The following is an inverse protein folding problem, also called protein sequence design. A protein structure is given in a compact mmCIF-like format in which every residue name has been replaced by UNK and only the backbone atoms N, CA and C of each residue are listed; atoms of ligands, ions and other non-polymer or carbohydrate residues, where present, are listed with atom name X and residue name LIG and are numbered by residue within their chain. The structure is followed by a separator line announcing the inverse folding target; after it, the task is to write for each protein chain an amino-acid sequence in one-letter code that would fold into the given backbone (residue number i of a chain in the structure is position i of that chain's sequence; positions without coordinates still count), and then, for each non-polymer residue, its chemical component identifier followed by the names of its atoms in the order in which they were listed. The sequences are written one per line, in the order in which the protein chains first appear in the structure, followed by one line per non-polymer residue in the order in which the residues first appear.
data_IF_470114317841
#
_entry.id   IF_470114317841
#
_cell.length_a   1.000
_cell.length_b   1.000
_cell.length_c   1.000
_cell.angle_alpha   90.00
_cell.angle_beta   90.00
_cell.angle_gamma   90.00
#
_symmetry.space_group_name_H-M   'P 1'
#
loop_
_entity.id
_entity.type
_entity.pdbx_description
1 polymer ?
#
# COMPACT_ATOMS: atom_id res chain seq x y z
N UNK A 1 -18.18 -7.96 17.58
CA UNK A 1 -17.12 -7.82 16.31
C UNK A 1 -16.01 -7.33 16.85
N UNK A 2 -15.30 -8.03 17.04
CA UNK A 2 -13.59 -7.72 17.09
C UNK A 2 -13.24 -6.49 15.89
N UNK A 3 -13.24 -5.10 16.56
CA UNK A 3 -12.51 -4.30 15.65
C UNK A 3 -11.06 -4.46 16.04
N UNK A 4 -10.13 -5.19 15.24
CA UNK A 4 -8.54 -5.36 15.10
C UNK A 4 -8.16 -3.72 15.29
N UNK A 5 -7.45 -3.39 16.48
CA UNK A 5 -7.18 -2.01 16.55
C UNK A 5 -5.89 -2.29 15.36
N UNK A 6 -5.44 -1.42 14.75
CA UNK A 6 -5.15 -1.27 13.78
C UNK A 6 -4.10 -0.03 13.74
N UNK A 7 -3.73 -0.36 15.04
CA UNK A 7 -2.78 0.68 15.96
C UNK A 7 -1.36 0.17 16.15
N UNK A 8 -0.18 0.16 15.47
CA UNK A 8 0.91 1.36 15.79
C UNK A 8 1.84 1.15 14.96
N UNK A 9 1.40 2.04 13.69
CA UNK A 9 2.16 2.81 12.89
C UNK A 9 3.44 3.17 13.57
N UNK A 10 4.38 2.54 13.47
CA UNK A 10 5.59 3.64 14.12
C UNK A 10 6.62 3.90 13.14
N UNK A 11 7.32 5.02 13.25
CA UNK A 11 8.61 5.07 11.97
C UNK A 11 9.70 4.44 12.84
N UNK A 12 10.33 3.58 11.94
CA UNK A 12 11.64 2.78 12.06
C UNK A 12 12.62 3.78 12.38
N UNK A 13 13.43 3.62 13.31
CA UNK A 13 14.47 4.37 13.97
C UNK A 13 15.97 4.08 12.93
N UNK A 14 16.88 4.69 13.21
CA UNK A 14 18.21 4.64 12.48
C UNK A 14 18.53 2.99 12.03
N UNK A 15 18.70 2.40 13.30
CA UNK A 15 19.23 1.30 13.28
C UNK A 15 18.42 0.15 12.32
N UNK A 16 16.81 0.10 13.00
CA UNK A 16 16.19 -0.71 11.94
C UNK A 16 16.12 0.13 10.14
N UNK A 17 16.10 1.19 9.91
CA UNK A 17 16.13 1.76 8.62
C UNK A 17 17.78 1.39 8.30
N UNK A 18 19.12 1.28 8.50
CA UNK A 18 19.73 0.75 8.18
C UNK A 18 20.23 -0.33 7.79
N UNK A 19 19.47 -2.06 8.87
CA UNK A 19 19.12 -3.14 8.98
C UNK A 19 18.27 -3.18 7.83
N UNK A 20 17.01 -2.71 7.28
CA UNK A 20 16.59 -3.14 6.35
C UNK A 20 16.39 -2.86 5.18
N UNK A 21 17.45 -1.63 4.97
CA UNK A 21 18.40 -1.46 3.47
C UNK A 21 19.63 -2.88 3.13
N UNK A 22 20.44 -3.07 4.32
CA UNK A 22 21.10 -4.17 4.01
C UNK A 22 20.17 -5.72 3.87
N UNK A 23 19.41 -5.53 4.53
CA UNK A 23 18.70 -7.15 4.41
C UNK A 23 17.80 -6.99 3.07
N UNK A 24 17.22 -5.83 2.49
CA UNK A 24 16.53 -5.83 1.62
C UNK A 24 17.60 -5.81 0.45
N UNK A 25 18.98 -5.67 0.15
CA UNK A 25 19.99 -5.61 -0.61
C UNK A 25 20.30 -7.61 -0.81
N UNK A 26 20.73 -8.00 0.41
CA UNK A 26 21.07 -8.92 0.50
C UNK A 26 20.08 -9.99 -0.25
N UNK A 27 18.21 -10.01 0.13
CA UNK A 27 17.81 -10.24 -0.11
C UNK A 27 17.36 -10.61 -1.47
N UNK A 28 17.66 -9.34 -2.40
CA UNK A 28 17.47 -8.96 -3.48
C UNK A 28 18.41 -9.62 -4.81
N UNK A 29 19.58 -9.99 -4.29
CA UNK A 29 20.72 -10.64 -4.90
C UNK A 29 20.30 -11.87 -4.81
N UNK A 30 19.12 -13.09 -3.99
CA UNK A 30 19.25 -14.54 -3.86
C UNK A 30 18.06 -14.70 -3.95
N UNK A 31 16.78 -13.77 -4.15
CA UNK A 31 15.29 -14.17 -4.49
C UNK A 31 15.19 -14.77 -5.91
N UNK A 32 15.05 -15.62 -5.99
CA UNK A 32 14.53 -16.00 -7.33
C UNK A 32 13.41 -16.01 -7.17
N UNK A 33 12.50 -15.11 -8.40
CA UNK A 33 11.31 -14.39 -8.80
C UNK A 33 10.12 -15.53 -9.49
N UNK A 34 11.21 -16.87 -10.02
CA UNK A 34 11.22 -18.08 -11.33
C UNK A 34 10.15 -19.04 -10.28
N UNK A 35 10.38 -19.19 -8.99
CA UNK A 35 9.55 -20.09 -8.05
C UNK A 35 8.59 -19.73 -7.94
N UNK A 36 7.82 -20.57 -7.74
CA UNK A 36 6.02 -20.24 -6.46
C UNK A 36 6.29 -20.14 -5.39
N UNK A 37 7.50 -20.93 -4.55
CA UNK A 37 7.60 -21.00 -3.56
C UNK A 37 9.20 -20.56 -3.31
N UNK A 38 10.15 -20.18 -2.08
CA UNK A 38 11.12 -19.84 -1.44
C UNK A 38 11.49 -20.65 -0.30
N UNK A 39 12.05 -21.16 0.20
CA UNK A 39 12.75 -21.89 1.32
C UNK A 39 13.56 -20.63 2.03
N UNK A 40 13.40 -20.55 3.02
CA UNK A 40 13.74 -19.52 4.16
C UNK A 40 14.68 -20.01 5.30
N UNK A 41 15.82 -20.37 5.97
CA UNK A 41 16.14 -20.63 7.08
C UNK A 41 16.05 -19.78 8.45
N UNK A 42 14.99 -19.65 9.58
CA UNK A 42 15.35 -18.91 10.32
C UNK A 42 15.78 -19.39 11.91
N UNK A 43 16.30 -18.71 12.56
CA UNK A 43 17.46 -19.12 14.08
C UNK A 43 16.26 -19.20 14.88
N UNK A 44 15.83 -20.18 15.51
CA UNK A 44 15.02 -20.17 16.94
C UNK A 44 15.82 -19.64 18.24
N UNK A 45 15.01 -19.69 19.01
CA UNK A 45 15.02 -18.63 20.53
C UNK A 45 16.27 -20.40 20.59
N UNK A 46 16.00 -21.40 20.53
CA UNK A 46 16.88 -22.47 20.66
C UNK A 46 17.86 -22.72 20.19
N UNK A 47 18.16 -21.62 19.48
CA UNK A 47 19.83 -21.60 18.18
C UNK A 47 20.05 -22.72 17.19
N UNK A 48 18.33 -23.41 16.87
CA UNK A 48 18.44 -24.37 15.75
C UNK A 48 17.71 -23.40 15.00
N UNK A 49 18.27 -24.04 13.47
CA UNK A 49 18.14 -23.60 11.97
C UNK A 49 16.66 -23.98 11.86
N UNK A 50 15.85 -23.11 11.64
CA UNK A 50 14.41 -23.92 10.72
C UNK A 50 14.11 -23.70 9.90
N UNK A 51 13.77 -24.62 8.90
CA UNK A 51 13.38 -24.37 7.43
C UNK A 51 11.99 -24.06 7.41
N UNK A 52 11.53 -23.08 6.43
CA UNK A 52 10.28 -22.90 6.09
C UNK A 52 9.60 -22.20 5.21
N UNK A 53 9.13 -22.96 4.19
CA UNK A 53 8.88 -22.43 2.60
C UNK A 53 7.42 -21.45 2.76
N UNK A 54 8.07 -20.07 1.64
CA UNK A 54 7.06 -19.41 1.69
C UNK A 54 6.67 -18.86 0.57
N UNK A 55 5.82 -18.48 0.22
CA UNK A 55 5.24 -18.11 -1.17
C UNK A 55 6.49 -17.00 -1.59
N UNK A 56 6.71 -17.03 -3.13
CA UNK A 56 7.84 -16.13 -3.99
C UNK A 56 6.39 -14.87 -3.63
N UNK A 57 5.55 -14.82 -3.73
CA UNK A 57 4.55 -13.30 -3.76
C UNK A 57 4.76 -12.61 -1.94
N UNK A 58 5.11 -13.67 -0.69
CA UNK A 58 5.39 -13.20 -0.10
C UNK A 58 6.52 -12.81 0.15
N UNK A 59 7.42 -13.34 -0.05
CA UNK A 59 8.98 -12.74 -0.31
C UNK A 59 9.36 -11.33 -1.00
N UNK A 60 8.36 -11.01 -2.18
CA UNK A 60 8.30 -9.81 -2.86
C UNK A 60 7.68 -8.86 -1.87
N UNK A 61 6.53 -9.16 -1.03
CA UNK A 61 6.07 -8.08 -0.41
C UNK A 61 7.02 -7.91 0.76
N UNK A 62 7.66 -8.95 1.58
CA UNK A 62 8.46 -8.44 2.59
C UNK A 62 9.89 -7.34 1.86
N UNK A 63 10.37 -7.60 0.53
CA UNK A 63 11.22 -6.59 -0.11
C UNK A 63 10.82 -5.57 -0.11
N UNK A 64 9.91 -5.47 -0.08
CA UNK A 64 8.71 -3.75 -0.21
C UNK A 64 8.69 -2.77 1.17
N UNK A 65 8.53 -3.93 1.86
CA UNK A 65 7.83 -3.48 3.41
C UNK A 65 9.47 -2.73 3.96
N UNK A 66 10.76 -3.72 3.17
CA UNK A 66 12.36 -3.25 3.72
C UNK A 66 12.32 -2.23 2.92
N UNK A 67 12.09 -2.27 1.33
CA UNK A 67 12.06 -0.71 1.05
C UNK A 67 11.64 0.59 1.77
N UNK A 68 10.53 0.64 2.29
CA UNK A 68 10.01 1.86 2.83
C UNK A 68 10.62 1.45 4.33
N UNK A 69 10.72 0.81 4.86
CA UNK A 69 11.47 1.32 6.21
C UNK A 69 13.12 1.36 5.99
N UNK A 70 13.66 0.91 5.03
CA UNK A 70 15.03 1.82 4.76
C UNK A 70 14.93 3.22 3.87
N UNK A 71 13.82 3.59 3.53
CA UNK A 71 13.33 4.94 3.43
C UNK A 71 13.06 6.13 4.48
N UNK A 72 12.88 5.56 5.85
CA UNK A 72 12.27 5.84 6.93
C UNK A 72 11.02 6.12 6.90
N UNK A 73 9.81 5.19 6.37
CA UNK A 73 8.86 5.09 6.26
C UNK A 73 8.47 4.17 7.14
N UNK A 74 7.25 4.12 7.80
CA UNK A 74 6.23 3.49 8.71
C UNK A 74 5.40 2.62 7.47
N UNK A 75 5.24 1.53 7.79
CA UNK A 75 4.60 0.45 7.12
C UNK A 75 3.23 -0.46 7.55
N UNK A 76 2.45 -0.45 6.96
CA UNK A 76 1.17 -0.65 7.41
C UNK A 76 0.16 -2.10 6.24
N UNK A 77 0.44 -3.23 6.70
CA UNK A 77 -0.38 -4.28 6.24
C UNK A 77 -1.72 -4.07 6.47
N UNK A 78 -2.60 -3.85 4.36
CA UNK A 78 -4.25 -3.68 4.83
C UNK A 78 -4.99 -4.93 4.67
N UNK A 79 -5.71 -5.73 4.92
CA UNK A 79 -6.81 -6.85 4.55
C UNK A 79 -7.24 -6.14 3.26
N UNK A 80 -7.18 -6.92 1.82
CA UNK A 80 -7.90 -6.33 0.71
C UNK A 80 -9.52 -6.33 1.33
N UNK A 81 -9.88 -7.20 2.10
CA UNK A 81 -11.30 -7.17 2.73
C UNK A 81 -11.66 -6.63 3.68
N UNK A 82 -10.95 -5.52 4.02
CA UNK A 82 -10.69 -4.75 5.64
C UNK A 82 -12.10 -3.61 4.84
N UNK A 83 -12.60 -3.12 5.51
CA UNK A 83 -13.56 -2.46 6.05
C UNK A 83 -12.99 -1.14 6.27
N UNK A 84 -12.72 0.05 5.69
CA UNK A 84 -12.57 1.22 5.96
C UNK A 84 -13.50 2.47 6.62
N UNK A 85 -13.31 3.08 7.58
CA UNK A 85 -13.63 3.87 7.61
C UNK A 85 -13.64 5.21 6.99
N UNK A 86 -14.40 6.28 6.74
CA UNK A 86 -14.48 7.51 6.39
C UNK A 86 -12.90 8.09 6.23
N UNK A 87 -12.26 8.31 7.51
CA UNK A 87 -11.44 8.68 8.04
C UNK A 87 -9.68 7.85 7.15
N UNK A 88 -9.76 6.86 7.20
CA UNK A 88 -8.85 5.80 6.66
C UNK A 88 -8.87 5.82 5.26
N UNK A 89 -10.27 6.39 4.42
CA UNK A 89 -10.64 5.77 2.99
C UNK A 89 -10.17 7.17 2.48
N UNK A 90 -10.35 8.59 3.56
CA UNK A 90 -10.05 9.67 2.84
C UNK A 90 -8.58 9.85 3.00
N UNK A 91 -7.74 9.33 4.14
CA UNK A 91 -5.86 9.40 4.17
C UNK A 91 -5.48 8.65 3.29
N UNK A 92 -5.91 7.49 2.31
CA UNK A 92 -5.59 6.49 1.29
C UNK A 92 -5.61 7.31 0.30
N UNK A 93 -6.88 8.10 0.07
CA UNK A 93 -6.81 9.04 -1.47
C UNK A 93 -6.52 10.31 -1.31
N UNK A 94 -5.73 10.42 -0.23
CA UNK A 94 -5.07 12.25 0.33
C UNK A 94 -6.66 12.93 -0.26
N UNK A 95 -7.19 13.39 0.20
CA UNK A 95 -8.41 14.02 0.56
C UNK A 95 -8.85 14.45 1.94
N UNK A 96 -9.28 15.21 2.07
CA UNK A 96 -10.33 15.92 3.28
C UNK A 96 -11.60 14.74 3.61
N UNK A 97 -11.75 14.75 4.42
CA UNK A 97 -13.01 13.81 5.28
C UNK A 97 -13.98 14.06 4.80
N UNK A 98 -14.73 15.38 4.43
CA UNK A 98 -15.40 15.99 3.97
C UNK A 98 -15.67 15.63 2.64
N UNK A 99 -14.81 15.57 1.51
CA UNK A 99 -15.21 15.03 0.27
C UNK A 99 -15.08 13.69 0.46
N UNK A 100 -14.52 12.73 1.10
CA UNK A 100 -14.94 11.40 1.19
C UNK A 100 -15.81 11.25 1.30
N UNK A 101 -16.48 11.81 2.45
CA UNK A 101 -18.04 11.69 2.37
C UNK A 101 -18.80 12.06 1.40
N UNK A 102 -18.84 12.89 0.51
CA UNK A 102 -19.38 13.82 -0.94
C UNK A 102 -19.37 12.61 -2.14
N UNK A 103 -17.96 11.97 -2.16
CA UNK A 103 -17.96 11.19 -2.96
C UNK A 103 -18.65 9.91 -2.93
N UNK A 104 -18.99 9.15 -1.61
CA UNK A 104 -19.83 8.36 -1.08
C UNK A 104 -21.39 8.99 -1.79
N UNK A 105 -21.72 9.93 -0.84
CA UNK A 105 -23.11 10.46 -1.31
C UNK A 105 -23.95 10.62 -2.62
N UNK A 106 -22.68 10.79 -3.49
CA UNK A 106 -22.51 11.16 -4.57
C UNK A 106 -22.47 9.79 -5.71
N UNK A 107 -22.44 8.62 -5.18
CA UNK A 107 -22.20 7.36 -5.48
C UNK A 107 -21.19 7.24 -6.30
N UNK A 108 -19.96 7.77 -6.33
CA UNK A 108 -19.11 7.95 -7.02
C UNK A 108 -18.41 6.47 -6.35
N UNK A 109 -18.43 5.97 -5.49
CA UNK A 109 -17.71 5.29 -4.94
C UNK A 109 -18.76 4.35 -3.55
N UNK A 110 -18.66 3.05 -4.01
CA UNK A 110 -19.58 1.92 -2.96
C UNK A 110 -19.18 2.39 -1.35
N UNK A 111 -20.58 2.29 -0.50
CA UNK A 111 -20.02 1.91 0.65
C UNK A 111 -21.73 1.32 1.02
N UNK A 112 -21.74 0.58 2.35
CA UNK A 112 -22.50 0.09 3.42
C UNK A 112 -22.54 1.21 4.52
N UNK A 113 -23.72 0.66 5.43
CA UNK A 113 -23.46 1.38 6.80
C UNK A 113 -23.19 0.31 8.25
N UNK A 114 -22.67 0.33 8.28
CA UNK A 114 -22.36 -0.78 9.92
C UNK A 114 -22.89 0.79 11.11
N UNK A 115 -23.91 0.25 11.05
CA UNK A 115 -24.51 1.44 12.49
C UNK A 115 -25.09 2.71 11.89
N UNK A 116 -24.81 3.68 12.08
CA UNK A 116 -24.79 5.36 12.12
C UNK A 116 -23.18 5.83 11.34
N UNK A 117 -22.44 4.76 10.71
CA UNK A 117 -21.15 4.79 10.13
C UNK A 117 -21.35 4.30 8.82
N UNK A 118 -20.45 5.20 8.03
CA UNK A 118 -20.16 4.19 6.72
C UNK A 118 -18.96 3.65 6.52
N UNK A 119 -18.77 2.81 5.89
CA UNK A 119 -17.68 1.87 5.36
C UNK A 119 -17.38 1.37 4.25
N UNK A 120 -16.25 1.67 3.54
CA UNK A 120 -16.07 1.40 2.42
C UNK A 120 -14.96 -0.17 2.60
N UNK A 121 -14.87 -0.46 1.18
CA UNK A 121 -14.15 -1.83 1.03
C UNK A 121 -12.92 -1.72 0.49
N UNK A 122 -11.69 -1.47 0.97
CA UNK A 122 -10.03 -0.88 0.78
C UNK A 122 -10.05 -1.57 -1.08
N UNK A 123 -11.05 -2.92 -1.54
CA UNK A 123 -10.64 -3.06 -2.64
C UNK A 123 -11.53 -2.25 -3.92
N UNK A 124 -12.53 -1.48 -3.54
CA UNK A 124 -13.23 -0.86 -4.17
C UNK A 124 -12.53 0.93 -3.73
N UNK A 125 -11.89 0.99 -3.01
CA UNK A 125 -11.11 2.18 -2.59
C UNK A 125 -9.79 2.60 -3.74
N UNK A 126 -9.37 1.20 -3.41
CA UNK A 126 -8.31 1.34 -4.67
C UNK A 126 -8.26 1.16 -6.14
N UNK A 127 -9.92 0.70 -6.41
CA UNK A 127 -10.15 0.46 -7.38
C UNK A 127 -10.50 2.00 -8.20
N UNK A 128 -10.99 2.51 -7.31
CA UNK A 128 -11.47 3.99 -7.48
C UNK A 128 -10.11 4.98 -7.88
N UNK A 129 -9.38 4.93 -7.22
CA UNK A 129 -7.44 5.72 -6.98
C UNK A 129 -7.29 5.51 -8.20
N UNK A 130 -7.30 4.06 -8.78
CA UNK A 130 -6.61 3.95 -9.84
C UNK A 130 -6.92 4.26 -11.45
N UNK A 131 -8.40 4.44 -11.20
CA UNK A 131 -9.12 5.00 -12.18
C UNK A 131 -9.27 6.53 -12.38
N UNK A 132 -9.23 7.06 -10.87
CA UNK A 132 -8.83 8.52 -11.26
C UNK A 132 -7.76 8.81 -11.38
N UNK A 133 -6.43 8.62 -11.42
CA UNK A 133 -5.37 8.33 -11.55
C UNK A 133 -4.86 8.24 -12.80
N UNK A 134 -5.63 7.24 -13.43
CA UNK A 134 -5.49 7.28 -15.11
C UNK A 134 -6.21 8.08 -15.78
N UNK A 135 -7.58 8.62 -15.55
CA UNK A 135 -7.87 9.84 -16.04
C UNK A 135 -7.26 10.72 -15.45
N UNK A 136 -6.83 11.12 -14.37
CA UNK A 136 -6.05 12.56 -14.36
C UNK A 136 -4.49 12.48 -15.89
N UNK A 137 -3.90 11.50 -15.57
CA UNK A 137 -2.60 11.57 -16.31
C UNK A 137 -3.61 11.30 -17.93
N UNK A 138 -4.46 10.99 -18.26
CA UNK A 138 -4.56 11.35 -19.69
C UNK A 138 -5.34 12.83 -20.26
N UNK A 139 -5.78 13.41 -19.28
CA UNK A 139 -6.66 15.35 -19.20
C UNK A 139 -5.00 16.31 -19.03
N UNK A 140 -3.77 15.19 -18.52
CA UNK A 140 -2.62 16.39 -18.36
C UNK A 140 -2.11 16.03 -19.93
N UNK A 141 -1.83 14.45 -20.46
CA UNK A 141 -1.68 14.49 -21.62
C UNK A 141 -2.24 15.40 -22.83
N UNK A 142 -3.69 15.54 -22.95
CA UNK A 142 -4.56 16.13 -23.58
C UNK A 142 -4.27 17.84 -23.71
N UNK A 143 -4.01 18.52 -22.09
CA UNK A 143 -3.58 19.84 -22.14
C UNK A 143 -1.90 19.86 -22.47
N UNK A 144 -1.13 18.90 -22.51
CA UNK A 144 0.09 18.96 -23.11
C UNK A 144 0.18 19.12 -24.70
N UNK A 145 -0.66 18.10 -25.57
CA UNK A 145 -0.95 18.33 -26.51
C UNK A 145 -1.38 19.46 -26.93
N UNK A 146 -1.97 20.01 -26.69
CA UNK A 146 -3.31 21.46 -26.76
C UNK A 146 -1.80 22.25 -26.83
N UNK A 147 -1.27 22.09 -25.89
CA UNK A 147 -0.43 23.26 -25.45
C UNK A 147 1.07 23.44 -27.05
N UNK A 148 0.94 22.06 -27.20
CA UNK A 148 2.16 22.01 -27.96
C UNK A 148 1.17 22.50 -29.52
N UNK A 149 0.00 22.15 -29.85
CA UNK A 149 -0.81 22.29 -31.20
C UNK A 149 -0.56 24.01 -30.83
N UNK A 150 -1.06 24.90 -29.85
CA UNK A 150 -1.00 26.02 -29.25
C UNK A 150 0.52 27.26 -30.04
N UNK A 151 1.64 26.22 -30.06
CA UNK A 151 2.75 26.93 -29.97
C UNK A 151 3.29 27.30 -28.92
N UNK A 152 2.96 27.32 -27.58
CA UNK A 152 3.11 27.62 -26.34
C UNK A 152 3.96 26.83 -25.96
N UNK A 153 5.01 26.13 -26.20
CA UNK A 153 5.85 25.91 -25.80
C UNK A 153 7.35 26.55 -25.26
N UNK A 154 7.94 26.19 -23.86
CA UNK A 154 9.03 26.96 -23.80
C UNK A 154 10.53 26.42 -24.06
#
# INVERSE_FOLDING_TARGET
MTTKQLTNVNLPDKFETELAQQSQRELAAYLSTKLETQKIEIMGEDQQSHTIELPTSAMMLLMEILGELAAGNAVQIVPVHAELTTQEAANILNVSRPHMVKLLEEGLLPFHKTGRHRRVLFADLIAYKRQRDQNSLEAMQALAEQAQELGMGY
#
